data_IF_266120288733
#
_entry.id   IF_266120288733
#
_cell.length_a   1.000
_cell.length_b   1.000
_cell.length_c   1.000
_cell.angle_alpha   90.00
_cell.angle_beta   90.00
_cell.angle_gamma   90.00
#
_symmetry.space_group_name_H-M   'P 1'
#
loop_
_entity.id
_entity.type
_entity.pdbx_description
1 polymer ?
#
# COMPACT_ATOMS: atom_id res chain seq x y z
N UNK A 1 7.79 14.02 7.46
CA UNK A 1 7.66 13.65 6.47
C UNK A 1 8.75 12.37 5.90
N UNK A 2 8.20 11.59 5.50
CA UNK A 2 8.74 10.26 4.81
C UNK A 2 9.99 10.03 4.76
N UNK A 3 10.72 9.03 5.50
CA UNK A 3 12.16 8.72 4.69
C UNK A 3 12.51 7.34 5.32
N UNK A 4 13.76 6.95 5.30
CA UNK A 4 13.77 5.40 5.31
C UNK A 4 13.73 4.80 6.87
N UNK A 5 13.63 6.02 7.52
CA UNK A 5 13.40 5.13 9.20
C UNK A 5 12.16 5.04 9.47
N UNK A 6 10.71 5.88 8.85
CA UNK A 6 9.80 6.19 9.25
C UNK A 6 8.88 5.07 8.57
N UNK A 7 9.46 4.67 7.29
CA UNK A 7 8.72 4.23 6.41
C UNK A 7 7.36 2.49 6.75
N UNK A 8 7.84 2.55 7.54
CA UNK A 8 7.25 1.21 8.36
C UNK A 8 6.09 1.80 9.15
N UNK A 9 6.04 2.67 10.28
CA UNK A 9 5.11 3.61 11.25
C UNK A 9 3.97 4.31 9.45
N UNK A 10 4.80 4.87 8.57
CA UNK A 10 4.36 5.92 7.73
C UNK A 10 3.02 4.85 6.68
N UNK A 11 3.88 3.57 6.53
CA UNK A 11 2.52 3.17 5.66
C UNK A 11 1.78 2.33 6.40
N UNK A 12 1.88 1.85 7.93
CA UNK A 12 0.68 1.45 8.56
C UNK A 12 0.31 2.82 8.52
N UNK A 13 0.52 4.09 9.03
CA UNK A 13 -0.74 4.84 8.91
C UNK A 13 -1.91 4.77 7.22
N UNK A 14 -0.75 5.05 6.49
CA UNK A 14 -1.50 5.08 5.34
C UNK A 14 -1.98 4.34 4.66
N UNK A 15 -2.51 3.08 5.19
CA UNK A 15 -3.27 1.88 4.88
C UNK A 15 -4.39 1.98 5.82
N UNK A 16 -4.15 2.38 7.22
CA UNK A 16 -5.23 2.41 8.38
C UNK A 16 -6.53 3.82 7.47
N UNK A 17 -5.47 4.74 7.07
CA UNK A 17 -6.67 5.92 6.51
C UNK A 17 -6.87 5.67 5.14
N UNK A 18 -6.27 4.79 4.06
CA UNK A 18 -7.15 4.12 3.22
C UNK A 18 -8.08 3.57 3.83
N UNK A 19 -8.22 2.97 4.51
CA UNK A 19 -9.27 1.70 5.24
C UNK A 19 -10.68 2.54 5.50
N UNK A 20 -10.08 3.86 6.59
CA UNK A 20 -11.16 4.39 7.09
C UNK A 20 -11.98 5.17 5.85
N UNK A 21 -11.44 5.51 4.56
CA UNK A 21 -12.52 6.04 4.07
C UNK A 21 -13.64 5.47 2.90
N UNK A 22 -14.61 6.23 2.70
CA UNK A 22 -15.56 5.46 1.34
C UNK A 22 -14.98 4.62 0.70
N UNK A 23 -15.27 3.29 0.20
CA UNK A 23 -14.60 2.45 -0.71
C UNK A 23 -13.64 1.89 -0.05
N UNK A 24 -12.90 2.15 1.28
CA UNK A 24 -11.86 1.72 1.80
C UNK A 24 -11.23 0.25 1.44
N UNK A 25 -12.16 -0.47 1.45
CA UNK A 25 -11.36 -2.11 1.55
C UNK A 25 -11.41 -1.93 -0.19
N UNK A 26 -11.84 -1.81 -1.19
CA UNK A 26 -11.32 -1.46 -2.65
C UNK A 26 -10.47 -0.71 -3.00
N UNK A 27 -10.12 0.79 -2.03
CA UNK A 27 -9.01 1.26 -2.14
C UNK A 27 -7.34 0.65 -1.55
N UNK A 28 -7.62 -0.26 -0.16
CA UNK A 28 -6.84 -1.04 -0.05
C UNK A 28 -6.46 -2.10 -0.66
N UNK A 29 -7.52 -2.28 -2.05
CA UNK A 29 -7.18 -3.75 -2.93
C UNK A 29 -6.55 -2.93 -4.13
N UNK A 30 -6.68 -1.53 -4.37
CA UNK A 30 -5.53 -0.81 -5.69
C UNK A 30 -4.44 -0.82 -5.03
N UNK A 31 -4.12 -0.38 -3.67
CA UNK A 31 -3.41 0.12 -3.39
C UNK A 31 -2.00 -1.36 -3.25
N UNK A 32 -2.63 -2.59 -3.09
CA UNK A 32 -1.60 -3.54 -2.86
C UNK A 32 -1.68 -4.44 -3.66
N UNK A 33 -2.88 -4.55 -4.51
CA UNK A 33 -3.14 -5.58 -5.40
C UNK A 33 -3.60 -5.13 -7.10
N UNK A 34 -2.88 -4.04 -7.23
CA UNK A 34 -3.54 -3.39 -8.55
C UNK A 34 -4.72 -2.77 -8.72
N UNK A 35 -5.22 -1.87 -9.71
CA UNK A 35 -6.32 -1.37 -10.44
C UNK A 35 -7.42 -2.33 -11.13
N UNK A 36 -8.64 -1.81 -11.17
CA UNK A 36 -9.14 -2.49 -11.67
C UNK A 36 -8.88 -2.69 -13.49
N UNK A 37 -9.50 -3.58 -14.10
CA UNK A 37 -8.81 -4.07 -15.26
C UNK A 37 -10.06 -4.41 -16.06
N UNK A 38 -10.77 -3.30 -17.15
CA UNK A 38 -11.09 -3.61 -18.02
C UNK A 38 -11.26 -4.83 -18.70
N UNK A 39 -13.07 -5.33 -18.87
CA UNK A 39 -12.86 -7.25 -19.39
C UNK A 39 -12.53 -6.69 -20.78
N UNK A 40 -12.59 -7.32 -21.71
CA UNK A 40 -12.68 -7.61 -22.94
C UNK A 40 -13.94 -8.51 -23.33
N UNK A 41 -14.83 -7.92 -24.25
CA UNK A 41 -16.47 -8.50 -24.49
C UNK A 41 -16.72 -8.53 -25.63
N UNK A 42 -17.17 -9.58 -26.00
CA UNK A 42 -17.70 -10.58 -27.22
C UNK A 42 -18.31 -9.24 -28.53
N UNK A 43 -18.37 -8.71 -29.17
CA UNK A 43 -18.96 -8.19 -30.09
C UNK A 43 -20.50 -8.83 -30.37
N UNK A 44 -21.75 -8.35 -30.19
CA UNK A 44 -22.52 -9.05 -30.82
C UNK A 44 -22.78 -9.02 -32.58
N UNK A 45 -22.72 -10.59 -32.57
CA UNK A 45 -22.63 -11.28 -34.06
C UNK A 45 -23.68 -10.81 -34.39
N UNK A 46 -23.81 -10.27 -36.13
CA UNK A 46 -24.84 -10.32 -36.52
C UNK A 46 -25.59 -11.71 -37.27
N UNK A 47 -26.82 -11.17 -36.37
CA UNK A 47 -27.71 -12.73 -36.57
C UNK A 47 -27.94 -13.02 -37.96
N UNK A 48 -28.02 -12.20 -38.97
CA UNK A 48 -28.58 -12.49 -40.01
C UNK A 48 -27.28 -12.83 -41.39
N UNK A 49 -25.86 -13.03 -41.05
CA UNK A 49 -25.36 -13.77 -41.67
C UNK A 49 -24.74 -15.35 -41.57
N UNK A 50 -24.53 -16.41 -42.46
CA UNK A 50 -24.70 -17.48 -42.19
C UNK A 50 -23.05 -17.75 -43.13
N UNK A 51 -22.23 -16.98 -42.25
CA UNK A 51 -20.76 -17.30 -42.19
C UNK A 51 -20.57 -17.58 -40.93
N UNK A 52 -19.28 -18.69 -41.06
CA UNK A 52 -18.53 -18.91 -39.60
C UNK A 52 -17.88 -17.33 -39.13
N UNK A 53 -18.88 -17.20 -38.44
CA UNK A 53 -18.44 -15.23 -37.63
C UNK A 53 -17.09 -15.68 -36.86
N UNK A 54 -15.98 -15.23 -37.22
CA UNK A 54 -14.65 -14.99 -36.49
C UNK A 54 -14.90 -14.26 -34.99
N UNK A 55 -15.31 -14.67 -34.08
CA UNK A 55 -15.46 -13.95 -32.96
C UNK A 55 -14.75 -12.77 -32.52
N UNK A 56 -15.00 -11.85 -32.51
CA UNK A 56 -14.40 -10.46 -32.65
C UNK A 56 -14.85 -10.22 -31.28
N UNK A 57 -13.41 -9.04 -30.30
CA UNK A 57 -13.66 -8.87 -29.40
C UNK A 57 -13.02 -7.47 -28.99
N UNK A 58 -14.04 -6.47 -28.27
CA UNK A 58 -13.41 -5.50 -27.98
C UNK A 58 -13.52 -4.85 -26.70
N UNK A 59 -12.23 -3.74 -26.06
CA UNK A 59 -12.47 -3.43 -24.71
C UNK A 59 -13.52 -2.72 -24.07
N UNK A 60 -14.08 -3.40 -22.63
CA UNK A 60 -15.67 -2.76 -22.59
C UNK A 60 -15.15 -1.17 -22.59
N UNK A 61 -16.06 -0.61 -22.88
CA UNK A 61 -16.37 0.67 -22.91
C UNK A 61 -16.71 0.99 -21.57
N UNK A 62 -16.83 2.95 -21.59
CA UNK A 62 -17.43 3.24 -19.70
C UNK A 62 -19.04 3.29 -19.90
N UNK A 63 -19.89 3.42 -20.92
CA UNK A 63 -21.21 2.97 -20.74
C UNK A 63 -21.33 1.38 -20.54
N UNK A 64 -20.82 0.78 -20.59
CA UNK A 64 -20.98 -0.90 -20.39
C UNK A 64 -20.14 -0.89 -19.39
N UNK A 65 -20.02 -0.19 -18.07
CA UNK A 65 -19.62 -0.65 -16.96
C UNK A 65 -20.65 -0.82 -16.35
N UNK A 66 -20.45 -1.75 -15.33
CA UNK A 66 -21.59 -2.10 -13.84
C UNK A 66 -21.10 -0.89 -12.92
N UNK A 67 -22.32 -0.67 -12.23
CA UNK A 67 -22.17 0.64 -10.74
C UNK A 67 -20.84 -0.18 -9.73
N UNK A 68 -20.76 -1.98 -9.86
CA UNK A 68 -19.67 -2.14 -9.15
C UNK A 68 -18.41 -2.18 -9.81
N UNK A 69 -18.20 -1.90 -10.89
CA UNK A 69 -17.17 -1.40 -11.25
C UNK A 69 -16.24 -0.56 -11.91
N UNK A 70 -17.81 0.57 -11.96
CA UNK A 70 -17.30 2.61 -11.97
C UNK A 70 -16.50 2.83 -10.17
N UNK A 71 -17.46 1.82 -9.14
CA UNK A 71 -16.77 2.21 -7.58
C UNK A 71 -15.55 1.40 -7.16
N UNK A 72 -14.84 0.70 -8.23
CA UNK A 72 -13.49 -0.03 -8.35
C UNK A 72 -12.71 1.13 -9.02
N UNK A 73 -13.39 1.58 -10.04
CA UNK A 73 -12.23 2.64 -10.59
C UNK A 73 -12.09 3.78 -9.68
N UNK A 74 -13.15 4.26 -9.44
CA UNK A 74 -13.43 5.37 -8.02
C UNK A 74 -12.09 5.45 -7.18
N UNK A 75 -12.28 3.96 -6.25
CA UNK A 75 -11.34 3.73 -5.50
C UNK A 75 -9.80 3.16 -5.86
N UNK A 76 -9.93 3.17 -7.10
CA UNK A 76 -8.64 3.06 -7.88
C UNK A 76 -7.74 5.01 -7.99
N UNK A 77 -8.88 5.30 -8.66
CA UNK A 77 -8.27 6.99 -8.06
C UNK A 77 -8.25 7.59 -6.80
N UNK A 78 -9.20 7.39 -5.71
CA UNK A 78 -8.78 7.62 -4.38
C UNK A 78 -7.60 6.88 -3.72
N UNK A 79 -7.02 5.58 -4.30
CA UNK A 79 -6.46 5.79 -3.72
C UNK A 79 -4.84 6.04 -4.17
N UNK A 80 -4.55 6.56 -5.33
CA UNK A 80 -3.66 7.26 -6.43
C UNK A 80 -3.28 8.75 -5.29
N UNK A 81 -4.72 9.50 -4.99
CA UNK A 81 -4.89 10.63 -4.33
C UNK A 81 -4.27 10.51 -2.58
N UNK A 82 -4.65 9.48 -2.31
CA UNK A 82 -4.38 8.42 -0.94
C UNK A 82 -3.25 8.41 -0.82
N UNK A 83 -1.85 7.80 -1.71
CA UNK A 83 -0.45 7.80 -1.55
C UNK A 83 0.19 9.10 -1.99
N UNK A 84 -0.89 9.90 -3.23
CA UNK A 84 0.01 11.05 -3.50
C UNK A 84 0.22 12.30 -2.59
N UNK A 85 -0.88 12.27 -1.84
CA UNK A 85 -1.31 13.21 -0.30
C UNK A 85 -0.06 12.73 1.12
N UNK A 86 0.36 11.80 0.74
CA UNK A 86 1.29 11.40 2.35
C UNK A 86 3.18 11.36 1.70
N UNK A 87 2.88 11.75 0.24
CA UNK A 87 4.11 11.95 0.00
C UNK A 87 4.93 13.38 -0.20
N UNK A 88 6.26 13.31 0.37
CA UNK A 88 6.94 14.49 0.09
C UNK A 88 7.23 14.63 -1.05
N UNK A 89 7.80 15.97 -1.15
CA UNK A 89 8.02 16.56 -2.94
C UNK A 89 9.09 15.75 -3.66
N UNK A 90 10.20 15.36 -2.64
CA UNK A 90 11.12 15.15 -3.44
C UNK A 90 10.83 13.39 -3.97
N UNK A 91 9.96 12.77 -3.10
CA UNK A 91 9.33 11.24 -3.39
C UNK A 91 8.18 11.45 -4.46
N UNK A 92 7.62 12.17 -4.58
CA UNK A 92 6.89 12.50 -5.65
C UNK A 92 7.39 12.71 -6.64
N UNK A 93 8.07 13.59 -7.26
CA UNK A 93 9.26 13.73 -8.67
C UNK A 93 9.65 12.22 -9.12
N UNK A 94 10.21 11.36 -7.68
CA UNK A 94 10.49 10.05 -8.33
C UNK A 94 9.18 9.06 -9.04
N UNK A 95 8.57 9.20 -8.48
CA UNK A 95 7.05 8.45 -8.93
C UNK A 95 6.05 9.05 -9.81
N UNK A 96 6.41 10.25 -10.24
CA UNK A 96 5.13 11.07 -11.58
C UNK A 96 4.97 10.60 -12.69
N UNK A 97 5.75 9.87 -12.85
CA UNK A 97 5.44 8.52 -14.21
C UNK A 97 4.67 7.56 -13.88
N UNK A 98 4.10 6.97 -12.76
CA UNK A 98 3.90 6.01 -12.21
C UNK A 98 2.08 6.52 -12.46
N UNK A 99 1.05 5.40 -13.05
CA UNK A 99 -0.11 5.64 -13.73
C UNK A 99 -0.79 4.68 -12.23
N UNK A 100 -0.63 4.03 -11.68
CA UNK A 100 -1.72 3.36 -10.83
C UNK A 100 -0.70 3.14 -9.18
N UNK A 101 -1.93 3.17 -8.53
CA UNK A 101 -1.74 3.39 -6.98
C UNK A 101 -0.81 2.22 -6.37
N UNK A 102 -1.32 0.78 -7.21
CA UNK A 102 0.34 0.17 -7.07
C UNK A 102 1.65 -0.03 -7.76
N UNK A 103 1.85 1.18 -8.62
CA UNK A 103 3.21 1.54 -8.90
C UNK A 103 3.68 1.78 -8.05
N UNK A 104 3.29 3.23 -7.82
CA UNK A 104 3.30 4.34 -6.86
C UNK A 104 3.88 3.17 -5.74
N UNK A 105 2.85 2.95 -5.29
CA UNK A 105 3.01 1.88 -3.89
C UNK A 105 4.57 1.25 -3.80
N UNK A 106 4.80 0.32 -4.56
CA UNK A 106 5.77 -0.39 -4.91
C UNK A 106 7.18 0.25 -4.85
N UNK A 107 7.19 1.37 -5.96
CA UNK A 107 8.27 2.37 -5.99
C UNK A 107 8.52 2.85 -4.73
N UNK A 108 8.13 3.46 -3.86
CA UNK A 108 7.96 4.34 -2.55
C UNK A 108 8.39 2.75 -1.48
N UNK A 109 8.10 1.57 -1.91
CA UNK A 109 8.78 0.74 -1.04
C UNK A 109 10.00 0.26 -1.31
N UNK A 110 10.32 -0.14 -2.65
CA UNK A 110 11.55 0.23 -3.41
C UNK A 110 12.57 0.99 -2.69
N UNK A 111 11.93 2.28 -2.93
CA UNK A 111 13.29 3.50 -2.37
C UNK A 111 13.54 3.61 -0.65
N UNK A 112 12.41 3.27 -0.01
CA UNK A 112 12.71 3.07 1.27
C UNK A 112 13.29 1.38 1.73
N UNK A 113 13.06 1.00 1.40
CA UNK A 113 13.46 -0.57 1.64
C UNK A 113 15.13 0.21 1.39
N UNK A 114 15.79 0.29 2.40
CA UNK A 114 17.43 0.11 3.09
C UNK A 114 17.61 -0.97 1.72
N UNK A 115 19.16 -1.18 1.60
CA UNK A 115 19.76 -2.49 1.56
C UNK A 115 19.81 -3.59 2.40
N UNK A 116 19.67 -5.03 2.09
CA UNK A 116 19.30 -5.99 2.73
C UNK A 116 20.07 -5.90 4.46
N UNK A 117 21.14 -5.16 4.29
CA UNK A 117 22.28 -5.00 5.00
C UNK A 117 21.51 -3.58 5.73
N UNK A 118 20.96 -2.84 5.51
CA UNK A 118 20.40 -1.74 6.48
C UNK A 118 19.17 -2.41 6.85
N UNK A 119 18.57 -3.21 6.42
CA UNK A 119 17.36 -4.34 7.11
C UNK A 119 17.96 -4.82 8.32
N UNK A 120 19.09 -5.88 7.99
CA UNK A 120 19.34 -6.49 9.27
C UNK A 120 20.09 -5.55 10.28
N UNK A 121 20.32 -4.50 9.86
CA UNK A 121 21.50 -3.84 11.02
C UNK A 121 20.35 -3.15 11.82
N UNK A 122 19.03 -2.30 11.31
CA UNK A 122 17.84 -2.15 11.71
C UNK A 122 17.16 -3.82 12.55
N UNK A 123 17.29 -4.61 11.76
CA UNK A 123 16.74 -5.60 13.19
C UNK A 123 18.04 -5.97 14.01
N UNK A 124 19.26 -5.98 14.05
CA UNK A 124 19.95 -6.23 15.19
C UNK A 124 20.18 -5.11 15.78
N UNK A 125 19.74 -4.12 15.80
CA UNK A 125 19.64 -2.65 16.84
C UNK A 125 18.29 -3.04 17.76
N UNK A 126 17.64 -3.05 16.88
CA UNK A 126 16.37 -3.53 17.73
C UNK A 126 16.12 -4.53 18.59
N UNK A 127 16.66 -5.80 18.18
CA UNK A 127 16.99 -7.02 18.95
C UNK A 127 17.99 -6.79 20.02
N UNK A 128 19.13 -5.66 19.74
CA UNK A 128 20.03 -5.06 20.86
C UNK A 128 19.09 -4.57 22.19
N UNK A 129 18.77 -3.64 21.41
CA UNK A 129 17.56 -2.40 22.29
C UNK A 129 17.15 -3.23 22.99
N UNK A 130 16.25 -4.42 22.61
CA UNK A 130 15.39 -5.24 23.63
C UNK A 130 16.31 -5.98 24.63
N UNK A 131 17.34 -6.94 24.15
CA UNK A 131 18.23 -7.59 25.44
C UNK A 131 18.86 -6.61 26.45
N UNK A 132 18.59 -5.18 26.07
CA UNK A 132 19.28 -4.25 27.08
C UNK A 132 18.25 -3.70 27.85
N UNK A 133 17.07 -4.22 27.52
CA UNK A 133 15.82 -3.01 27.96
C UNK A 133 15.63 -3.33 29.36
N UNK A 134 15.81 -2.70 30.22
CA UNK A 134 16.02 -2.61 31.55
C UNK A 134 15.44 -1.20 31.89
N UNK A 135 14.68 -1.16 33.34
CA UNK A 135 14.35 -0.11 33.93
C UNK A 135 15.55 0.74 34.47
N UNK A 136 15.55 2.34 34.12
CA UNK A 136 16.50 3.32 34.73
C UNK A 136 15.92 3.47 35.99
N UNK A 137 17.84 3.54 36.87
CA UNK A 137 17.93 3.81 37.95
C UNK A 137 16.27 6.04 38.54
N UNK A 138 15.45 4.97 39.47
CA UNK A 138 15.00 6.62 39.71
C UNK A 138 13.81 6.56 38.42
N UNK A 139 13.44 6.28 37.25
CA UNK A 139 12.67 5.90 36.46
C UNK A 139 10.84 5.64 37.25
N UNK A 140 10.45 6.20 36.90
CA UNK A 140 8.82 6.32 37.20
C UNK A 140 8.49 5.18 36.27
N UNK A 141 6.88 4.31 36.90
CA UNK A 141 6.34 3.24 36.38
C UNK A 141 5.99 4.16 35.12
N UNK A 142 5.09 4.71 34.89
CA UNK A 142 4.85 5.29 33.34
C UNK A 142 5.78 5.70 32.45
N UNK A 143 6.96 6.20 32.89
CA UNK A 143 8.25 6.04 31.80
C UNK A 143 8.20 4.54 31.55
N UNK A 144 8.47 4.08 32.37
CA UNK A 144 9.20 2.21 31.88
C UNK A 144 7.75 1.88 30.97
N UNK A 145 6.79 2.26 31.36
CA UNK A 145 5.68 1.72 30.37
C UNK A 145 5.53 1.96 28.93
N UNK A 146 5.69 3.42 28.94
CA UNK A 146 5.50 4.34 27.77
C UNK A 146 7.17 3.79 26.88
N UNK A 147 7.98 3.77 27.21
CA UNK A 147 9.19 3.04 26.40
C UNK A 147 8.90 1.88 26.01
N UNK A 148 8.52 1.41 27.10
CA UNK A 148 8.48 -0.72 26.92
C UNK A 148 7.12 -0.79 25.98
N UNK A 149 5.78 0.24 25.82
CA UNK A 149 5.14 -0.25 24.23
C UNK A 149 5.77 0.10 23.14
N UNK A 150 6.40 1.04 23.69
CA UNK A 150 7.03 2.14 22.27
C UNK A 150 8.13 0.77 21.87
N UNK A 151 8.96 0.13 22.26
CA UNK A 151 9.57 -0.79 21.96
C UNK A 151 8.72 -2.12 21.11
N UNK A 152 8.16 -2.05 22.33
CA UNK A 152 7.06 -3.92 21.70
C UNK A 152 6.27 -3.17 20.27
N UNK A 153 5.62 -2.14 20.10
CA UNK A 153 5.00 -1.62 19.08
C UNK A 153 6.08 -1.83 17.84
N UNK A 154 7.45 -1.47 17.84
CA UNK A 154 8.58 -1.53 16.94
C UNK A 154 9.10 -2.77 16.54
N UNK A 155 8.76 -3.90 17.57
CA UNK A 155 9.18 -5.39 17.20
C UNK A 155 8.03 -5.94 16.34
N UNK A 156 6.85 -5.29 16.68
CA UNK A 156 5.61 -5.86 16.32
C UNK A 156 5.24 -5.43 14.71
N UNK A 157 5.44 -4.49 14.59
CA UNK A 157 5.66 -3.39 13.07
C UNK A 157 6.74 -4.24 12.50
N UNK A 158 7.45 -4.48 12.60
CA UNK A 158 8.61 -5.18 11.93
C UNK A 158 8.84 -6.43 11.49
N UNK A 159 7.72 -7.26 12.27
CA UNK A 159 7.29 -8.88 12.04
C UNK A 159 8.51 -9.28 12.75
N UNK A 160 9.14 -9.12 14.43
CA UNK A 160 9.79 -9.86 14.66
C UNK A 160 9.76 -10.69 16.24
N UNK A 161 8.60 -10.66 15.92
CA UNK A 161 8.45 -11.82 17.32
C UNK A 161 9.43 -13.21 17.02
N UNK A 162 10.12 -13.57 18.32
CA UNK A 162 10.76 -15.11 18.29
C UNK A 162 9.31 -15.33 18.54
N UNK A 163 9.21 -16.86 18.09
CA UNK A 163 8.43 -17.75 18.24
C UNK A 163 8.74 -18.44 19.56
#
# INVERSE_FOLDING_TARGET
MLNKENYVPWSSRLLRYAKSRPNGKLIHNSILNGPYVRKMIPEPGDANREITVTETFHLQTDDELSDKELKKIEADDQAIQTILLGLPEDIYAAVDSCKTAQEIWLRVQQMMKGSDIGIQEKKAKLFNEWKRFTSNKGESIESYYHHFLKLMNDLKRNKHFPE
#
